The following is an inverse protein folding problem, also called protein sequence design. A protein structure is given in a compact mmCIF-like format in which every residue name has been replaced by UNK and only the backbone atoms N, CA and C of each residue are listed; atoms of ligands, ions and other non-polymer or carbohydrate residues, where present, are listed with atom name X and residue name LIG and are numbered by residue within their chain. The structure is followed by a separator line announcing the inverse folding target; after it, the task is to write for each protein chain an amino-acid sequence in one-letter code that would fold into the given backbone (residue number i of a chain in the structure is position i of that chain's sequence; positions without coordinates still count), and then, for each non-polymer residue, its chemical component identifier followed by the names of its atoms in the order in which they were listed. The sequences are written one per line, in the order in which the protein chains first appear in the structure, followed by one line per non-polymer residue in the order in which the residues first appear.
data_IF_712539622354
#
_entry.id   IF_712539622354
#
_cell.length_a   1.000
_cell.length_b   1.000
_cell.length_c   1.000
_cell.angle_alpha   90.00
_cell.angle_beta   90.00
_cell.angle_gamma   90.00
#
_symmetry.space_group_name_H-M   'P 1'
#
loop_
_entity.id
_entity.type
_entity.pdbx_description
1 polymer ?
#
# COMPACT_ATOMS: atom_id res chain seq x y z
N UNK A 1 -16.78 10.86 -8.24
CA UNK A 1 -15.48 9.82 -9.03
C UNK A 1 -14.37 10.88 -9.43
N UNK A 2 -12.83 10.20 -9.47
CA UNK A 2 -11.78 10.75 -9.63
C UNK A 2 -10.82 10.14 -9.82
N UNK A 3 -9.85 9.91 -10.38
CA UNK A 3 -8.80 8.58 -10.19
C UNK A 3 -7.06 9.19 -9.45
N UNK A 4 -6.94 7.78 -9.07
CA UNK A 4 -5.87 7.51 -7.90
C UNK A 4 -4.80 6.98 -9.32
N UNK A 5 -3.17 7.58 -9.51
CA UNK A 5 -2.45 7.36 -10.27
C UNK A 5 -1.64 5.92 -9.17
N UNK A 6 -1.58 4.74 -9.49
CA UNK A 6 -0.93 3.68 -8.77
C UNK A 6 0.17 3.30 -9.91
N UNK A 7 1.16 3.30 -9.11
CA UNK A 7 2.37 2.59 -9.58
C UNK A 7 2.72 1.34 -8.50
N UNK A 8 3.51 0.37 -9.19
CA UNK A 8 3.98 -0.97 -8.76
C UNK A 8 5.65 -1.43 -8.83
N UNK A 9 6.26 -1.69 -7.93
CA UNK A 9 7.54 -1.56 -8.02
C UNK A 9 7.84 -3.01 -7.75
N UNK A 10 9.62 -3.19 -8.00
CA UNK A 10 10.13 -4.55 -7.44
C UNK A 10 9.43 -5.84 -8.05
N UNK A 11 9.62 -7.16 -6.89
CA UNK A 11 9.33 -7.79 -7.32
C UNK A 11 7.56 -7.78 -7.28
N UNK A 12 7.08 -6.85 -7.17
CA UNK A 12 5.10 -7.25 -6.78
C UNK A 12 4.85 -7.09 -7.98
N UNK A 13 5.75 -6.67 -9.08
CA UNK A 13 5.49 -6.39 -10.33
C UNK A 13 5.17 -7.60 -10.99
N UNK A 14 5.74 -9.01 -10.33
CA UNK A 14 5.63 -10.12 -10.90
C UNK A 14 4.12 -10.57 -10.52
N UNK A 15 3.20 -9.76 -10.03
CA UNK A 15 1.72 -10.98 -9.55
C UNK A 15 1.32 -9.52 -10.44
N UNK A 16 1.04 -8.90 -11.63
CA UNK A 16 0.61 -8.10 -12.58
C UNK A 16 0.36 -8.33 -13.65
N UNK A 17 1.66 -9.38 -14.37
CA UNK A 17 2.44 -9.62 -15.68
C UNK A 17 0.97 -10.17 -16.32
N UNK A 18 -0.10 -10.63 -16.02
CA UNK A 18 -1.28 -11.18 -16.57
C UNK A 18 -1.75 -9.81 -17.57
N UNK A 19 -1.43 -8.60 -17.06
CA UNK A 19 -2.44 -7.84 -18.23
C UNK A 19 -1.30 -6.80 -19.02
N UNK A 20 -0.69 -7.48 -19.40
CA UNK A 20 0.32 -6.76 -20.04
C UNK A 20 1.47 -6.16 -19.68
N UNK A 21 1.37 -5.94 -18.30
CA UNK A 21 2.87 -5.28 -17.70
C UNK A 21 2.28 -3.57 -17.47
N UNK A 22 1.36 -3.44 -17.04
CA UNK A 22 1.07 -2.11 -16.99
C UNK A 22 1.53 -2.15 -15.20
N UNK A 23 2.89 -1.60 -14.60
CA UNK A 23 2.91 -1.18 -13.61
C UNK A 23 2.34 0.15 -13.19
N UNK A 24 2.37 0.90 -14.22
CA UNK A 24 1.41 2.34 -13.71
C UNK A 24 0.26 2.52 -13.99
N UNK A 25 -0.48 2.85 -13.86
CA UNK A 25 -2.00 2.76 -14.03
C UNK A 25 -2.90 3.61 -13.79
N UNK A 26 -4.00 4.43 -13.53
CA UNK A 26 -4.73 4.75 -12.87
C UNK A 26 -6.21 3.77 -12.62
N UNK A 27 -6.82 4.43 -11.39
CA UNK A 27 -7.97 3.45 -10.83
C UNK A 27 -9.05 4.90 -10.28
N UNK A 28 -10.11 4.56 -10.58
CA UNK A 28 -11.09 5.45 -10.24
C UNK A 28 -11.90 5.02 -8.60
N UNK A 29 -11.36 6.18 -7.99
CA UNK A 29 -11.86 6.07 -6.87
C UNK A 29 -13.28 6.73 -5.91
N UNK A 30 -13.83 6.35 -4.91
CA UNK A 30 -15.15 6.86 -4.70
C UNK A 30 -14.76 8.66 -4.12
N UNK A 31 -15.71 9.16 -3.85
CA UNK A 31 -15.22 10.33 -3.21
C UNK A 31 -14.92 10.26 -2.18
N UNK A 32 -14.65 9.08 -1.20
CA UNK A 32 -14.77 9.29 0.53
C UNK A 32 -13.08 8.21 0.28
N UNK A 33 -12.30 7.83 -0.88
CA UNK A 33 -11.52 7.09 -1.07
C UNK A 33 -11.64 5.82 -0.27
N UNK A 34 -10.58 5.00 -0.14
CA UNK A 34 -10.08 3.76 0.55
C UNK A 34 -9.09 3.52 0.69
N UNK A 35 -8.51 2.51 1.94
CA UNK A 35 -7.12 2.56 2.09
C UNK A 35 -6.01 1.84 1.09
N UNK A 36 -5.31 2.51 1.12
CA UNK A 36 -4.18 1.53 0.56
C UNK A 36 -3.94 -0.36 0.22
N UNK A 37 -3.99 -0.35 1.78
CA UNK A 37 -4.62 -1.82 1.63
C UNK A 37 -5.62 -2.55 1.08
N UNK A 38 -6.93 -1.88 0.86
CA UNK A 38 -7.70 -2.14 0.35
C UNK A 38 -7.38 -2.18 -1.67
N UNK A 39 -7.09 -0.82 -2.12
CA UNK A 39 -6.21 -0.54 -3.14
C UNK A 39 -5.66 -1.93 -3.53
N UNK A 40 -3.94 -2.12 -2.92
CA UNK A 40 -3.40 -3.35 -2.68
C UNK A 40 -3.95 -4.32 -2.98
N UNK A 41 -5.10 -4.63 -2.40
CA UNK A 41 -6.08 -6.25 -2.68
C UNK A 41 -7.10 -6.16 -3.54
N UNK A 42 -7.47 -5.30 -4.00
CA UNK A 42 -8.50 -4.76 -5.18
C UNK A 42 -7.48 -5.29 -6.85
N UNK A 43 -6.32 -4.82 -6.50
CA UNK A 43 -4.87 -4.59 -7.75
C UNK A 43 -4.64 -6.52 -7.77
N UNK A 44 -5.05 -6.93 -6.55
CA UNK A 44 -4.19 -8.33 -6.41
C UNK A 44 -2.96 -8.82 -6.12
N UNK A 45 -2.25 -7.83 -5.47
CA UNK A 45 -1.08 -7.35 -5.15
C UNK A 45 -1.32 -8.22 -3.68
N UNK A 46 -0.08 -9.11 -3.41
CA UNK A 46 -0.16 -9.92 -2.10
C UNK A 46 0.44 -9.05 -0.84
N UNK A 47 -0.63 -8.48 -0.28
CA UNK A 47 -0.39 -7.51 0.50
C UNK A 47 0.81 -7.65 2.14
N UNK A 48 1.15 -8.86 2.30
CA UNK A 48 1.90 -9.72 3.14
C UNK A 48 3.53 -9.02 2.57
N UNK A 49 3.63 -9.02 1.07
CA UNK A 49 4.77 -8.50 0.84
C UNK A 49 4.90 -7.47 -0.11
N UNK A 50 3.99 -6.37 0.11
CA UNK A 50 4.12 -4.99 0.77
C UNK A 50 4.94 -4.12 1.88
N UNK A 51 6.01 -3.45 1.22
CA UNK A 51 6.70 -2.93 2.52
C UNK A 51 6.76 -1.41 2.91
N UNK A 52 6.05 -0.96 1.85
CA UNK A 52 5.81 0.29 2.02
C UNK A 52 5.23 0.78 0.77
N UNK A 53 4.14 1.94 0.86
CA UNK A 53 3.18 2.22 0.49
C UNK A 53 3.86 4.08 0.50
N UNK A 54 3.74 4.60 -0.79
CA UNK A 54 4.05 6.00 -0.73
C UNK A 54 3.31 7.14 -1.48
N UNK A 55 2.48 7.60 -0.46
CA UNK A 55 1.72 8.55 -1.38
C UNK A 55 2.06 10.02 -1.51
N UNK A 56 1.76 10.44 -2.72
CA UNK A 56 2.22 11.70 -3.18
C UNK A 56 4.13 11.70 -2.47
N UNK A 57 4.87 10.88 -2.93
CA UNK A 57 6.48 10.92 -2.04
C UNK A 57 6.35 10.72 -0.99
N UNK A 58 5.54 10.32 0.01
CA UNK A 58 5.53 10.55 1.21
C UNK A 58 4.80 8.81 1.72
N UNK A 59 5.76 8.53 2.42
CA UNK A 59 5.37 6.93 3.21
C UNK A 59 4.11 6.91 3.93
N UNK A 60 3.51 6.54 3.98
CA UNK A 60 2.15 6.20 4.74
C UNK A 60 2.18 4.53 4.87
N UNK A 61 0.77 4.38 5.94
CA UNK A 61 0.93 3.24 6.80
C UNK A 61 -0.24 2.34 5.29
N UNK A 62 0.09 0.89 5.30
CA UNK A 62 -1.04 0.58 4.49
C UNK A 62 -2.60 0.71 4.50
N UNK A 63 -2.55 0.97 6.14
CA UNK A 63 -4.23 1.21 6.33
C UNK A 63 -4.47 2.54 6.68
N UNK A 64 -3.87 3.60 6.08
CA UNK A 64 -4.31 4.93 5.93
C UNK A 64 -4.91 5.15 4.47
N UNK A 65 -5.79 6.03 4.62
CA UNK A 65 -6.44 6.46 3.49
C UNK A 65 -5.86 7.13 2.10
N UNK A 66 -6.21 6.72 0.64
CA UNK A 66 -5.81 7.52 -0.42
C UNK A 66 -7.10 7.65 -1.43
N UNK A 67 -6.77 9.01 -1.66
CA UNK A 67 -7.99 9.79 -1.79
C UNK A 67 -8.14 10.23 -3.73
N UNK A 68 -8.94 10.08 -4.21
CA UNK A 68 -8.90 10.89 -6.10
C UNK A 68 -8.05 12.13 -5.82
N UNK A 69 -7.01 11.71 -6.43
CA UNK A 69 -5.77 13.19 -7.17
C UNK A 69 -4.34 12.51 -6.66
N UNK A 70 -4.55 11.81 -5.54
CA UNK A 70 -3.30 11.08 -4.80
C UNK A 70 -2.60 10.19 -6.28
N UNK A 71 -1.30 10.53 -5.94
CA UNK A 71 0.00 9.11 -6.74
C UNK A 71 0.34 8.50 -5.43
N UNK A 72 0.07 7.38 -5.81
CA UNK A 72 0.48 6.05 -4.86
C UNK A 72 0.99 4.89 -5.22
N UNK A 73 2.07 4.35 -4.75
CA UNK A 73 3.27 3.67 -5.21
C UNK A 73 3.18 2.72 -3.86
N UNK A 74 3.62 1.12 -4.37
CA UNK A 74 3.50 0.10 -3.61
C UNK A 74 5.21 -0.40 -4.06
N UNK A 75 5.67 -1.00 -2.99
CA UNK A 75 7.37 -1.52 -3.06
C UNK A 75 7.22 -2.80 -1.93
N UNK A 76 8.14 -3.83 -2.41
CA UNK A 76 7.98 -5.05 -1.62
C UNK A 76 9.24 -4.59 -0.68
N UNK A 77 9.06 -5.62 0.03
CA UNK A 77 10.71 -5.88 1.04
C UNK A 77 11.84 -6.11 0.12
N UNK A 78 12.77 -5.00 0.36
CA UNK A 78 14.05 -5.37 -0.06
C UNK A 78 14.70 -4.14 -0.23
N UNK A 79 14.34 -3.07 0.24
CA UNK A 79 14.94 -1.77 0.81
C UNK A 79 16.43 -1.94 1.67
N UNK A 80 17.72 -1.32 1.01
CA UNK A 80 18.81 -1.65 2.31
C UNK A 80 18.25 -0.74 3.57
N UNK A 81 18.83 -1.46 4.84
CA UNK A 81 18.71 -1.10 5.75
C UNK A 81 18.76 0.73 6.01
N UNK A 82 19.93 1.43 6.32
CA UNK A 82 20.16 2.52 6.32
C UNK A 82 18.67 3.58 5.69
N UNK A 83 18.61 3.39 4.51
CA UNK A 83 17.08 3.96 3.72
C UNK A 83 15.54 3.76 4.16
N UNK A 84 15.70 2.47 4.82
CA UNK A 84 14.06 2.25 5.28
C UNK A 84 13.86 2.97 6.69
N UNK A 85 14.89 3.34 7.29
CA UNK A 85 15.33 4.36 8.96
C UNK A 85 14.77 5.72 7.90
N UNK A 86 15.57 6.10 7.17
CA UNK A 86 15.37 7.53 6.28
C UNK A 86 13.84 7.50 6.46
N UNK A 87 13.29 7.07 5.51
CA UNK A 87 12.40 7.12 4.36
C UNK A 87 10.85 7.04 5.28
N UNK A 88 11.25 6.28 6.50
CA UNK A 88 10.59 6.07 7.63
C UNK A 88 9.46 4.73 7.90
N UNK A 89 9.82 3.64 6.52
CA UNK A 89 9.18 2.42 6.54
C UNK A 89 9.33 1.53 7.85
N UNK A 90 10.43 1.98 8.51
CA UNK A 90 10.20 0.77 9.18
C UNK A 90 9.45 1.44 10.73
N UNK A 91 9.18 2.63 11.15
CA UNK A 91 8.33 3.26 11.76
C UNK A 91 6.87 3.26 11.34
N UNK A 92 6.54 3.10 10.11
CA UNK A 92 5.55 2.60 9.23
C UNK A 92 4.93 1.16 9.96
N UNK A 93 5.81 0.12 9.25
CA UNK A 93 5.71 -1.38 10.15
C UNK A 93 5.73 -1.67 11.00
N UNK A 94 6.39 -1.00 11.70
CA UNK A 94 5.94 -1.06 13.72
C UNK A 94 4.71 -0.56 13.67
N UNK A 95 3.87 0.74 13.49
CA UNK A 95 2.61 1.01 13.09
C UNK A 95 1.17 0.15 12.61
N UNK A 96 1.80 -0.88 12.00
CA UNK A 96 0.86 -1.64 11.04
C UNK A 96 0.87 -2.71 12.13
N UNK A 97 2.18 -3.29 12.62
CA UNK A 97 2.31 -4.67 13.32
C UNK A 97 1.55 -3.89 14.65
N UNK A 98 1.33 -3.27 15.52
CA UNK A 98 0.39 -2.70 16.27
C UNK A 98 -1.10 -2.88 15.93
N UNK A 99 -1.14 -2.40 14.88
CA UNK A 99 -2.94 -1.80 14.55
C UNK A 99 -3.08 -3.34 13.93
N UNK A 100 -2.69 -4.56 13.56
CA UNK A 100 -2.98 -5.87 13.07
C UNK A 100 -3.48 -6.64 14.54
N UNK A 101 -2.50 -6.06 15.39
CA UNK A 101 -2.14 -7.09 16.77
C UNK A 101 -3.67 -6.34 17.75
N UNK A 102 -3.85 -5.10 17.51
CA UNK A 102 -4.68 -4.65 17.87
C UNK A 102 -5.95 -5.21 17.48
N UNK A 103 -6.11 -5.22 16.16
CA UNK A 103 -7.60 -6.10 15.69
C UNK A 103 -7.67 -7.35 15.42
N UNK A 104 -6.72 -8.23 15.75
CA UNK A 104 -6.77 -9.89 16.40
C UNK A 104 -7.36 -9.85 18.26
N UNK A 105 -7.08 -8.92 18.57
CA UNK A 105 -6.90 -8.92 20.00
C UNK A 105 -8.51 -8.23 20.92
N UNK A 106 -9.01 -7.52 19.65
CA UNK A 106 -10.57 -7.55 19.74
C UNK A 106 -11.82 -8.69 19.86
N UNK A 107 -12.65 -8.37 21.14
CA UNK A 107 -13.40 -9.08 21.16
C UNK A 107 -14.40 -9.53 19.95
N UNK A 108 -14.19 -10.88 19.68
CA UNK A 108 -15.08 -10.99 18.64
C UNK A 108 -16.74 -11.10 19.61
N UNK A 109 -17.27 -10.13 18.97
CA UNK A 109 -18.90 -10.02 19.08
C UNK A 109 -19.72 -11.23 18.73
N UNK A 110 -20.01 -12.07 19.70
CA UNK A 110 -20.78 -13.21 19.97
C UNK A 110 -22.23 -13.00 19.34
#
# INVERSE_FOLDING_TARGET
MGNVQVSVYGSLRMFMDGEGGRYHMERDLGPQGITAFDLASELGLPVDKVEAVFCNGRIINIYDRVCPGDRVAFFPFGTPGPYRVFLGMIRENIRRQQMEQDLRSAPKET
#
